data_IF_958598066402
#
_entry.id   IF_958598066402
#
_cell.length_a   1.000
_cell.length_b   1.000
_cell.length_c   1.000
_cell.angle_alpha   90.00
_cell.angle_beta   90.00
_cell.angle_gamma   90.00
#
_symmetry.space_group_name_H-M   'P 1'
#
loop_
_entity.id
_entity.type
_entity.pdbx_description
1 polymer ?
#
# COMPACT_ATOMS: atom_id res chain seq x y z
N UNK A 1 -3.54 25.40 8.19
CA UNK A 1 -4.11 25.07 6.87
C UNK A 1 -3.68 24.11 6.10
N UNK A 2 -4.50 22.98 5.84
CA UNK A 2 -4.24 21.90 4.92
C UNK A 2 -3.96 22.28 3.44
N UNK A 3 -2.98 21.56 2.72
CA UNK A 3 -2.64 21.53 1.40
C UNK A 3 -3.23 20.27 0.69
N UNK A 4 -3.89 20.81 -0.21
CA UNK A 4 -4.63 20.28 -1.74
C UNK A 4 -3.80 19.80 -2.34
N UNK A 5 -3.60 18.55 -3.11
CA UNK A 5 -2.90 18.16 -4.55
C UNK A 5 -4.40 17.50 -5.09
N UNK A 6 -4.11 18.00 -6.61
CA UNK A 6 -5.47 17.45 -7.49
C UNK A 6 -4.65 16.62 -8.68
N UNK A 7 -5.38 15.56 -8.86
CA UNK A 7 -4.78 14.78 -9.61
C UNK A 7 -6.08 14.80 -11.26
N UNK A 8 -5.25 14.23 -12.32
CA UNK A 8 -5.53 14.29 -13.42
C UNK A 8 -5.08 12.75 -14.00
N UNK A 9 -5.96 11.96 -14.50
CA UNK A 9 -5.47 10.63 -15.17
C UNK A 9 -5.61 9.16 -14.28
N UNK A 10 -5.47 8.51 -15.41
CA UNK A 10 -5.59 6.92 -14.85
C UNK A 10 -4.91 6.11 -14.98
N UNK A 11 -4.77 5.45 -13.79
CA UNK A 11 -3.93 3.85 -13.99
C UNK A 11 -4.84 2.98 -14.78
N UNK A 12 -4.13 2.38 -15.77
CA UNK A 12 -4.71 1.18 -16.11
C UNK A 12 -4.56 -0.35 -16.00
N UNK A 13 -5.54 -1.26 -15.43
CA UNK A 13 -5.10 -2.50 -14.91
C UNK A 13 -5.22 -3.55 -16.18
N UNK A 14 -3.96 -4.35 -15.93
CA UNK A 14 -4.09 -5.37 -17.48
C UNK A 14 -5.35 -6.33 -17.66
N UNK A 15 -6.34 -6.37 -16.90
CA UNK A 15 -7.94 -7.07 -16.61
C UNK A 15 -8.97 -6.57 -15.85
N UNK A 16 -10.07 -6.43 -15.78
CA UNK A 16 -10.93 -5.96 -14.79
C UNK A 16 -10.85 -6.52 -13.77
N UNK A 17 -11.34 -5.80 -12.94
CA UNK A 17 -11.48 -6.53 -11.78
C UNK A 17 -13.03 -7.20 -11.40
N UNK A 18 -12.85 -8.25 -10.40
CA UNK A 18 -14.39 -8.52 -10.32
C UNK A 18 -14.96 -7.87 -9.43
N UNK A 19 -16.18 -8.07 -9.44
CA UNK A 19 -17.16 -6.73 -8.32
C UNK A 19 -17.44 -7.19 -7.00
N UNK A 20 -16.45 -8.16 -6.21
CA UNK A 20 -16.27 -7.85 -5.06
C UNK A 20 -15.35 -7.70 -5.00
N UNK A 21 -13.86 -7.70 -5.55
CA UNK A 21 -12.84 -6.33 -5.68
C UNK A 21 -13.01 -5.07 -5.55
N UNK A 22 -13.83 -4.66 -6.73
CA UNK A 22 -14.16 -3.05 -6.95
C UNK A 22 -15.32 -2.63 -5.69
N UNK A 23 -15.94 -3.61 -4.93
CA UNK A 23 -16.98 -3.10 -4.21
C UNK A 23 -15.86 -2.99 -2.88
N UNK A 24 -14.98 -3.79 -2.77
CA UNK A 24 -13.82 -3.76 -1.56
C UNK A 24 -13.19 -2.62 -1.62
N UNK A 25 -12.40 -2.22 -2.76
CA UNK A 25 -11.46 -0.99 -2.48
C UNK A 25 -12.38 0.12 -2.18
N UNK A 26 -13.27 0.22 -3.05
CA UNK A 26 -14.48 1.32 -2.51
C UNK A 26 -14.60 1.49 -1.22
N UNK A 27 -15.30 0.43 -0.76
CA UNK A 27 -15.39 0.80 0.74
C UNK A 27 -14.04 0.90 1.74
N UNK A 28 -12.94 0.29 1.26
CA UNK A 28 -11.66 0.47 1.49
C UNK A 28 -10.76 1.67 1.63
N UNK A 29 -11.62 2.92 0.50
CA UNK A 29 -11.38 4.41 0.25
C UNK A 29 -12.50 5.37 1.36
N UNK A 30 -13.67 4.45 1.32
CA UNK A 30 -14.54 5.53 2.64
C UNK A 30 -14.34 5.00 3.19
N UNK A 31 -13.36 4.11 4.31
CA UNK A 31 -13.63 3.87 5.43
C UNK A 31 -12.34 4.39 6.00
N UNK A 32 -12.28 5.52 7.26
CA UNK A 32 -10.84 5.74 7.79
C UNK A 32 -10.69 4.89 8.58
N UNK A 33 -9.08 4.88 8.30
CA UNK A 33 -8.07 3.81 8.39
C UNK A 33 -8.00 4.22 9.76
N UNK A 34 -8.16 3.81 11.12
CA UNK A 34 -8.08 3.91 12.33
C UNK A 34 -7.24 2.51 12.68
N UNK A 35 -6.70 2.69 13.38
CA UNK A 35 -5.73 1.61 14.72
C UNK A 35 -6.98 0.75 15.57
N UNK A 36 -7.54 -0.70 15.38
CA UNK A 36 -8.51 -1.47 15.98
C UNK A 36 -7.75 -2.72 16.24
N UNK A 37 -8.94 -3.17 17.61
CA UNK A 37 -8.76 -4.58 18.72
C UNK A 37 -9.20 -5.58 17.64
N UNK A 38 -8.09 -6.15 16.66
CA UNK A 38 -9.07 -6.97 15.73
C UNK A 38 -9.60 -8.05 16.59
N UNK A 39 -9.38 -8.10 18.18
CA UNK A 39 -10.37 -9.82 18.53
C UNK A 39 -11.74 -8.70 18.69
N UNK A 40 -12.21 -7.77 18.97
CA UNK A 40 -13.48 -7.35 19.03
C UNK A 40 -14.04 -7.09 18.08
N UNK A 41 -13.18 -7.04 16.21
CA UNK A 41 -13.69 -7.49 14.87
C UNK A 41 -14.28 -8.34 14.94
N UNK A 42 -13.76 -9.65 15.40
CA UNK A 42 -13.66 -11.01 14.98
C UNK A 42 -15.13 -11.34 14.68
N UNK A 43 -16.13 -10.94 15.26
CA UNK A 43 -17.56 -11.33 15.17
C UNK A 43 -18.09 -9.88 14.34
N UNK A 44 -17.55 -9.11 14.01
CA UNK A 44 -18.00 -8.09 13.15
C UNK A 44 -18.19 -8.24 12.11
N UNK A 45 -19.59 -8.22 11.25
CA UNK A 45 -19.77 -8.44 10.30
C UNK A 45 -18.87 -7.57 8.84
N UNK A 46 -18.01 -7.85 7.81
CA UNK A 46 -17.47 -7.42 6.78
C UNK A 46 -17.26 -7.94 5.93
N UNK A 47 -18.61 -7.77 4.93
CA UNK A 47 -18.81 -9.08 3.69
C UNK A 47 -18.03 -8.53 2.19
N UNK A 48 -17.68 -7.24 2.28
CA UNK A 48 -17.06 -6.83 1.27
C UNK A 48 -15.23 -7.43 1.50
N UNK A 49 -14.90 -7.35 2.67
CA UNK A 49 -13.40 -7.76 2.91
C UNK A 49 -13.66 -9.43 2.88
N UNK A 50 -15.10 -10.13 3.42
CA UNK A 50 -14.79 -11.46 3.15
C UNK A 50 -15.05 -12.16 1.90
N UNK A 51 -15.65 -11.22 0.90
CA UNK A 51 -15.79 -11.40 -0.28
C UNK A 51 -14.99 -11.69 -1.64
N UNK A 52 -13.67 -11.18 -0.76
CA UNK A 52 -12.26 -11.18 -1.18
C UNK A 52 -11.66 -12.05 -0.45
N UNK A 53 -11.94 -12.25 0.06
CA UNK A 53 -10.27 -13.37 1.00
C UNK A 53 -10.25 -12.70 1.96
N UNK A 54 -9.48 -11.38 2.36
CA UNK A 54 -8.87 -11.00 3.38
C UNK A 54 -8.89 -11.12 4.70
N UNK A 55 -7.78 -11.16 5.40
CA UNK A 55 -7.94 -11.38 6.92
C UNK A 55 -8.31 -10.04 7.38
N UNK A 56 -8.30 -10.10 8.48
CA UNK A 56 -8.89 -8.57 9.56
C UNK A 56 -7.69 -7.74 8.78
N UNK A 57 -6.49 -8.39 9.42
CA UNK A 57 -4.68 -7.55 8.98
C UNK A 57 -4.35 -7.09 10.43
N UNK A 58 -3.45 -6.86 10.28
CA UNK A 58 -2.78 -6.02 12.40
C UNK A 58 -3.33 -4.93 12.27
N UNK A 59 -3.86 -4.92 13.23
CA UNK A 59 -4.92 -3.56 14.01
C UNK A 59 -5.72 -2.89 13.11
N UNK A 60 -6.27 -4.13 12.30
CA UNK A 60 -7.72 -4.44 11.58
C UNK A 60 -7.66 -3.54 10.22
N UNK A 61 -6.30 -3.10 10.01
CA UNK A 61 -6.22 -2.91 9.03
C UNK A 61 -6.96 -3.18 7.21
N UNK A 62 -7.38 -4.14 6.91
CA UNK A 62 -8.10 -4.72 6.38
C UNK A 62 -9.85 -4.58 6.49
N UNK A 63 -9.77 -4.33 7.36
CA UNK A 63 -11.41 -3.96 7.83
C UNK A 63 -11.84 -2.69 7.13
N UNK A 64 -13.71 -2.95 6.75
CA UNK A 64 -14.27 -1.67 5.81
C UNK A 64 -15.21 -1.56 6.29
N UNK A 65 -16.34 -2.50 6.97
CA UNK A 65 -17.79 -1.92 7.39
C UNK A 65 -17.91 -1.65 8.37
N UNK A 66 -17.24 -0.25 7.84
CA UNK A 66 -18.08 1.08 8.99
C UNK A 66 -19.38 1.66 8.60
N UNK A 67 -20.17 1.01 9.50
CA UNK A 67 -21.70 1.88 9.37
C UNK A 67 -21.71 2.77 10.66
N UNK A 68 -21.48 4.01 10.26
CA UNK A 68 -21.64 5.09 11.85
C UNK A 68 -22.30 4.80 12.47
N UNK A 69 -23.55 4.24 12.55
CA UNK A 69 -24.37 3.82 13.74
C UNK A 69 -24.53 2.29 14.40
N UNK A 70 -23.12 1.53 14.22
CA UNK A 70 -22.98 0.36 14.65
C UNK A 70 -22.32 0.26 15.70
N UNK A 71 -22.86 0.30 17.06
CA UNK A 71 -21.99 0.17 18.37
C UNK A 71 -20.61 -0.59 18.18
N UNK A 72 -20.72 -1.01 17.17
CA UNK A 72 -19.65 -2.07 17.31
C UNK A 72 -18.55 -2.03 16.47
N UNK A 73 -18.42 -0.75 15.44
CA UNK A 73 -17.25 0.07 15.16
C UNK A 73 -16.77 0.67 15.91
N UNK A 74 -17.23 1.51 17.33
CA UNK A 74 -16.66 2.42 18.04
C UNK A 74 -15.79 1.58 19.19
N UNK A 75 -16.60 0.34 19.81
CA UNK A 75 -15.77 -0.55 20.59
C UNK A 75 -14.20 -0.75 19.83
N UNK A 76 -14.16 -1.26 18.89
CA UNK A 76 -12.78 -1.93 18.22
C UNK A 76 -11.91 -0.61 17.84
N UNK A 77 -12.13 0.69 17.97
CA UNK A 77 -11.49 1.89 17.52
C UNK A 77 -10.57 1.94 19.34
N UNK A 78 -9.05 1.60 18.87
CA UNK A 78 -7.74 1.86 19.57
C UNK A 78 -6.98 3.40 19.81
N UNK A 79 -7.37 3.54 18.41
CA UNK A 79 -6.62 4.94 18.65
C UNK A 79 -7.61 5.43 17.10
N UNK A 80 -8.49 6.86 17.26
CA UNK A 80 -8.64 7.31 16.03
C UNK A 80 -8.00 8.10 15.50
N UNK A 81 -6.97 8.38 15.80
CA UNK A 81 -5.89 9.69 15.04
C UNK A 81 -4.43 9.11 14.26
N UNK A 82 -4.33 7.24 14.51
CA UNK A 82 -3.44 6.60 14.03
C UNK A 82 -4.14 5.77 12.71
N UNK A 83 -3.33 5.36 12.01
CA UNK A 83 -3.40 4.21 11.08
C UNK A 83 -3.63 3.02 11.28
N UNK A 84 -3.90 2.34 10.94
CA UNK A 84 -3.35 0.46 11.03
C UNK A 84 -2.11 0.50 10.66
N UNK A 85 -1.08 -0.22 11.56
CA UNK A 85 0.30 -0.89 11.33
C UNK A 85 0.53 -1.20 9.97
N UNK A 86 1.48 0.14 9.25
CA UNK A 86 1.86 -0.26 7.47
C UNK A 86 0.71 0.55 6.66
N UNK A 87 0.05 1.46 7.12
CA UNK A 87 -0.95 1.74 6.60
C UNK A 87 -0.78 3.54 6.56
N UNK A 88 0.07 4.48 5.13
CA UNK A 88 0.14 5.25 5.39
C UNK A 88 -0.41 6.39 6.24
N UNK A 89 -2.00 6.70 6.24
CA UNK A 89 -2.58 7.62 6.59
C UNK A 89 -3.91 7.20 6.93
N UNK A 90 -4.78 7.89 7.28
CA UNK A 90 -6.45 7.42 7.48
C UNK A 90 -7.37 8.01 6.69
N UNK A 91 -7.08 8.11 5.10
CA UNK A 91 -7.55 8.16 4.17
C UNK A 91 -7.04 7.68 2.43
N UNK A 92 -7.58 6.53 2.44
CA UNK A 92 -6.63 6.37 0.59
C UNK A 92 -7.85 6.87 -0.18
N UNK A 93 -7.51 7.81 -1.27
CA UNK A 93 -8.32 8.26 -2.02
C UNK A 93 -8.13 7.81 -3.40
N UNK A 94 -7.32 6.55 -3.00
CA UNK A 94 -7.37 6.13 -4.83
C UNK A 94 -8.38 5.14 -4.88
N UNK A 95 -9.40 5.29 -5.83
CA UNK A 95 -10.65 3.98 -6.20
C UNK A 95 -10.55 3.41 -7.40
N UNK A 96 -10.77 2.19 -7.50
CA UNK A 96 -11.56 1.85 -9.21
C UNK A 96 -12.16 2.76 -9.93
N UNK A 97 -11.79 2.47 -11.00
CA UNK A 97 -12.65 3.11 -12.29
C UNK A 97 -14.37 2.85 -11.72
N UNK A 98 -15.07 3.53 -12.77
CA UNK A 98 -16.57 2.54 -12.52
C UNK A 98 -16.59 1.23 -13.22
N UNK A 99 -15.82 0.99 -14.36
CA UNK A 99 -15.91 -0.42 -15.00
C UNK A 99 -14.95 -0.92 -14.23
N UNK A 100 -14.01 -0.92 -13.43
CA UNK A 100 -13.15 -1.48 -12.77
C UNK A 100 -12.05 -2.01 -13.40
N UNK A 101 -11.42 -1.31 -14.71
CA UNK A 101 -10.12 -1.90 -15.31
C UNK A 101 -9.34 -0.90 -14.98
N UNK A 102 -9.09 0.12 -13.91
CA UNK A 102 -8.26 0.70 -13.21
C UNK A 102 -8.75 2.03 -12.45
N UNK A 103 -7.33 2.38 -11.88
CA UNK A 103 -7.63 3.26 -10.35
C UNK A 103 -7.24 4.64 -11.14
N UNK A 104 -8.67 5.06 -10.35
CA UNK A 104 -8.04 7.05 -10.11
C UNK A 104 -8.38 7.66 -8.67
N UNK A 105 -7.93 8.63 -8.53
CA UNK A 105 -8.50 10.09 -8.10
C UNK A 105 -9.75 9.84 -7.43
N UNK A 106 -10.61 9.86 -6.14
CA UNK A 106 -11.86 9.95 -5.68
C UNK A 106 -12.84 11.74 -5.52
N UNK A 107 -11.01 12.37 -5.93
CA UNK A 107 -12.01 13.92 -6.24
C UNK A 107 -11.70 14.30 -4.93
N UNK A 108 -11.34 14.00 -3.89
CA UNK A 108 -11.65 14.32 -2.62
C UNK A 108 -10.38 15.38 -1.90
N UNK A 109 -10.50 16.52 -1.01
CA UNK A 109 -9.52 16.84 -0.80
C UNK A 109 -8.34 16.61 0.03
N UNK A 110 -6.68 16.90 0.52
CA UNK A 110 -6.03 16.83 1.20
C UNK A 110 -5.68 15.77 1.53
N UNK A 111 -5.77 14.70 -0.03
CA UNK A 111 -4.84 13.68 -0.08
C UNK A 111 -3.31 13.29 0.09
N UNK A 112 -3.25 13.08 1.60
CA UNK A 112 -1.44 13.33 1.73
C UNK A 112 -0.77 11.93 1.76
N UNK A 113 0.08 11.42 1.38
CA UNK A 113 0.44 10.34 1.21
C UNK A 113 0.51 9.70 -0.08
N UNK A 114 0.07 10.01 -1.02
CA UNK A 114 -0.66 9.73 -2.15
C UNK A 114 0.14 8.71 -3.21
N UNK A 115 1.36 8.46 -2.82
CA UNK A 115 2.24 7.50 -3.36
C UNK A 115 2.58 6.33 -2.58
N UNK A 116 2.33 6.49 -1.29
CA UNK A 116 2.65 5.38 -0.49
C UNK A 116 1.72 4.74 -0.18
N UNK A 117 -0.14 5.31 -0.15
CA UNK A 117 -1.08 4.83 -0.94
C UNK A 117 -1.28 3.73 -2.20
N UNK A 118 -0.62 4.48 -2.96
CA UNK A 118 -0.59 3.82 -4.43
C UNK A 118 0.11 2.56 -4.09
N UNK A 119 1.19 2.40 -3.45
CA UNK A 119 1.91 1.53 -3.61
C UNK A 119 1.69 0.35 -2.23
N UNK A 120 0.56 0.98 -1.71
CA UNK A 120 0.18 0.30 -0.56
C UNK A 120 -1.10 -0.67 -1.19
N UNK A 121 -1.65 0.26 -2.11
CA UNK A 121 -2.67 -0.64 -2.91
C UNK A 121 -2.04 -1.60 -4.11
N UNK A 122 -1.47 -1.78 -4.80
CA UNK A 122 -0.42 -2.54 -5.32
C UNK A 122 0.08 -3.28 -4.31
N UNK A 123 1.00 -3.49 -3.66
CA UNK A 123 1.69 -4.88 -2.45
C UNK A 123 0.43 -5.28 -2.26
N UNK A 124 -0.42 -4.95 -1.14
CA UNK A 124 -1.47 -5.59 -0.49
C UNK A 124 -2.61 -6.34 -1.41
N UNK A 125 -3.27 -5.75 -2.28
CA UNK A 125 -4.33 -6.07 -3.06
C UNK A 125 -4.40 -6.12 -4.61
N UNK A 126 -3.62 -5.24 -5.52
CA UNK A 126 -3.65 -5.33 -6.75
C UNK A 126 -2.45 -6.89 -7.20
N UNK A 127 -1.57 -6.70 -6.52
CA UNK A 127 -0.59 -8.03 -6.99
C UNK A 127 -0.54 -9.19 -6.30
N UNK A 128 -1.28 -9.28 -5.05
CA UNK A 128 -1.65 -10.70 -4.45
C UNK A 128 -2.74 -11.13 -5.52
N UNK A 129 -3.88 -10.14 -6.00
CA UNK A 129 -4.73 -10.93 -6.86
C UNK A 129 -4.67 -10.79 -8.09
N UNK A 130 -3.42 -10.69 -8.75
CA UNK A 130 -2.74 -11.07 -9.97
C UNK A 130 -2.91 -9.81 -11.09
N UNK A 131 -3.22 -8.41 -10.49
CA UNK A 131 -3.18 -7.59 -11.81
C UNK A 131 -1.99 -6.64 -11.67
N UNK A 132 -1.62 -6.27 -12.62
CA UNK A 132 -0.76 -5.32 -13.09
C UNK A 132 -1.48 -3.60 -13.12
N UNK A 133 -0.95 -2.64 -12.74
CA UNK A 133 -1.14 -1.40 -12.81
C UNK A 133 0.11 -0.58 -13.46
N UNK A 134 -0.73 0.09 -14.80
CA UNK A 134 0.44 0.87 -15.88
C UNK A 134 -0.21 2.38 -15.76
N UNK A 135 0.61 3.68 -16.39
CA UNK A 135 0.25 4.61 -16.71
C UNK A 135 0.69 5.46 -16.08
N UNK A 136 0.01 6.76 -16.66
CA UNK A 136 0.64 8.03 -16.13
C UNK A 136 -0.70 9.13 -14.82
N UNK A 137 -0.48 9.39 -14.20
CA UNK A 137 -1.46 10.12 -13.21
C UNK A 137 -1.05 11.59 -13.38
N UNK A 138 -1.05 13.13 -13.58
CA UNK A 138 -0.46 13.99 -13.32
C UNK A 138 -1.12 14.64 -11.85
N UNK A 139 -0.44 15.69 -11.23
CA UNK A 139 -0.64 16.00 -10.04
C UNK A 139 -0.61 17.56 -10.40
N UNK A 140 -1.06 18.65 -9.50
CA UNK A 140 -0.95 19.91 -9.21
C UNK A 140 -1.45 20.03 -8.00
N UNK A 141 -0.32 20.90 -6.76
CA UNK A 141 -0.66 21.47 -5.67
C UNK A 141 -1.29 22.70 -5.77
N UNK A 142 -1.55 23.50 -4.74
CA UNK A 142 -2.23 24.54 -4.47
C UNK A 142 -1.72 25.57 -5.06
N UNK A 143 0.24 25.76 -4.91
CA UNK A 143 0.66 26.58 -5.61
C UNK A 143 1.26 25.66 -7.15
N UNK A 144 0.97 26.66 -8.35
CA UNK A 144 0.75 26.08 -9.89
C UNK A 144 2.43 25.44 -10.29
N UNK A 145 3.13 25.86 -9.69
CA UNK A 145 4.35 25.43 -9.46
C UNK A 145 4.62 24.35 -9.41
N UNK A 146 4.01 23.70 -8.41
CA UNK A 146 4.14 22.38 -7.39
C UNK A 146 3.39 21.79 -7.83
N UNK A 147 3.61 20.65 -9.26
CA UNK A 147 3.06 19.97 -10.26
C UNK A 147 4.17 18.75 -10.63
N UNK A 148 3.58 17.61 -11.09
CA UNK A 148 4.51 16.32 -11.48
C UNK A 148 3.35 15.35 -11.84
N UNK A 149 4.10 13.96 -12.03
CA UNK A 149 3.45 12.92 -12.71
C UNK A 149 4.15 11.93 -11.60
N UNK A 150 3.12 11.00 -11.49
CA UNK A 150 3.43 9.41 -10.90
C UNK A 150 3.05 8.83 -12.41
N UNK A 151 4.23 7.87 -12.71
CA UNK A 151 4.31 6.78 -13.43
C UNK A 151 4.29 5.68 -12.80
N UNK A 152 3.74 4.57 -12.98
CA UNK A 152 3.44 3.46 -12.87
C UNK A 152 3.87 2.44 -13.71
N UNK A 153 4.70 1.46 -14.23
CA UNK A 153 4.94 -0.13 -15.28
C UNK A 153 4.70 -0.90 -14.04
N UNK A 154 4.21 -1.90 -14.94
CA UNK A 154 3.88 -3.11 -14.26
C UNK A 154 4.05 -3.31 -12.78
N UNK A 155 2.90 -2.80 -11.68
CA UNK A 155 2.98 -2.37 -10.65
C UNK A 155 4.35 -1.56 -10.17
N UNK A 156 5.35 -1.32 -10.82
CA UNK A 156 6.39 0.00 -10.13
C UNK A 156 6.20 1.14 -10.70
N UNK A 157 6.49 1.83 -9.32
CA UNK A 157 6.04 3.94 -9.57
C UNK A 157 7.25 3.74 -9.99
N UNK A 158 7.57 4.33 -11.14
CA UNK A 158 8.63 5.31 -11.20
C UNK A 158 8.86 6.56 -10.97
N UNK A 159 10.10 6.76 -10.27
CA UNK A 159 10.48 8.06 -9.80
C UNK A 159 11.24 8.51 -10.51
N UNK A 160 10.85 10.13 -11.29
CA UNK A 160 11.25 10.70 -12.09
C UNK A 160 12.54 11.43 -11.47
N UNK A 161 13.97 11.12 -11.95
CA UNK A 161 15.04 11.64 -10.98
C UNK A 161 15.15 13.37 -10.31
N UNK A 162 15.09 13.29 -9.60
CA UNK A 162 15.20 14.69 -8.88
C UNK A 162 14.15 15.25 -7.58
N UNK A 163 13.02 14.54 -7.63
CA UNK A 163 12.00 14.81 -7.18
C UNK A 163 11.70 14.19 -5.60
N UNK A 164 12.35 14.92 -4.70
CA UNK A 164 12.76 14.00 -3.25
C UNK A 164 11.23 14.22 -2.52
N UNK A 165 10.53 13.05 -2.16
CA UNK A 165 9.12 13.35 -1.63
C UNK A 165 9.42 12.98 -0.37
N UNK A 166 10.40 12.53 -0.01
CA UNK A 166 10.48 12.13 1.77
C UNK A 166 11.52 12.51 2.37
N UNK A 167 11.46 14.16 2.84
CA UNK A 167 12.19 14.74 3.77
C UNK A 167 12.59 14.36 5.29
N UNK A 168 11.72 13.17 5.47
CA UNK A 168 11.44 12.71 6.82
C UNK A 168 12.06 11.02 6.70
N UNK A 169 13.31 11.28 7.39
CA UNK A 169 13.81 10.24 8.02
C UNK A 169 14.66 9.17 7.06
N UNK A 170 16.81 9.57 6.87
CA UNK A 170 16.95 9.24 5.58
C UNK A 170 17.75 8.02 6.14
N UNK A 171 17.49 7.43 7.55
CA UNK A 171 18.57 6.07 7.43
C UNK A 171 17.67 4.68 6.70
N UNK A 172 18.58 3.87 6.63
CA UNK A 172 18.25 2.79 5.73
C UNK A 172 17.67 1.79 7.19
N UNK A 173 17.10 1.28 6.35
CA UNK A 173 16.07 0.39 7.41
C UNK A 173 16.86 -0.97 7.80
N UNK A 174 16.98 -1.15 9.14
CA UNK A 174 18.16 -2.60 10.10
C UNK A 174 17.27 -3.34 9.72
N UNK A 175 18.01 -4.83 9.15
CA UNK A 175 17.64 -6.18 9.02
C UNK A 175 18.84 -7.40 9.32
N UNK A 176 17.89 -8.27 9.69
CA UNK A 176 19.02 -9.29 10.38
C UNK A 176 19.61 -9.69 9.16
N UNK A 177 21.26 -9.70 9.00
CA UNK A 177 22.49 -9.70 8.31
C UNK A 177 22.19 -11.07 7.33
N UNK A 178 21.25 -11.95 8.00
CA UNK A 178 20.92 -13.19 6.76
C UNK A 178 19.70 -12.85 5.71
N UNK A 179 18.86 -11.74 6.30
CA UNK A 179 17.84 -11.35 5.64
C UNK A 179 18.80 -10.27 4.72
N UNK A 180 19.27 -9.20 4.83
CA UNK A 180 20.43 -8.23 3.71
C UNK A 180 21.08 -9.49 2.90
N UNK A 181 21.50 -10.14 3.37
CA UNK A 181 22.16 -11.49 1.82
C UNK A 181 21.00 -11.82 1.16
N UNK A 182 19.92 -12.23 1.88
CA UNK A 182 19.02 -12.57 0.41
C UNK A 182 18.76 -11.66 -0.14
N UNK A 183 18.11 -10.47 0.27
CA UNK A 183 18.19 -9.15 -0.42
C UNK A 183 18.32 -8.82 -1.20
N UNK A 184 19.55 -8.91 -1.18
CA UNK A 184 20.42 -8.45 -2.18
C UNK A 184 21.26 -10.07 -3.20
N UNK A 185 20.88 -10.83 -3.20
CA UNK A 185 20.99 -12.40 -3.68
C UNK A 185 20.18 -12.02 -4.80
N UNK A 186 19.06 -11.95 -4.44
CA UNK A 186 17.50 -11.88 -5.16
C UNK A 186 17.45 -10.44 -6.04
N UNK A 187 18.01 -9.12 -5.39
CA UNK A 187 18.20 -8.10 -6.23
C UNK A 187 18.98 -8.00 -7.41
N UNK A 188 20.38 -9.02 -7.09
CA UNK A 188 21.17 -9.10 -8.38
C UNK A 188 20.80 -9.79 -9.69
N UNK A 189 19.66 -10.83 -9.37
CA UNK A 189 19.19 -11.03 -10.44
C UNK A 189 18.38 -10.45 -11.33
N UNK A 190 17.98 -9.89 -10.76
CA UNK A 190 16.88 -8.71 -11.32
C UNK A 190 17.17 -7.12 -10.18
N UNK A 191 17.04 -6.28 -10.44
CA UNK A 191 16.90 -5.29 -9.96
C UNK A 191 15.56 -4.41 -9.41
N UNK A 192 14.70 -5.24 -10.22
CA UNK A 192 13.08 -4.06 -10.24
C UNK A 192 12.64 -5.32 -9.20
N UNK A 193 12.92 -6.32 -8.75
CA UNK A 193 12.33 -7.21 -7.90
C UNK A 193 11.85 -6.81 -6.72
N UNK A 194 13.32 -5.40 -6.48
CA UNK A 194 12.52 -4.82 -4.96
C UNK A 194 11.02 -4.15 -4.69
N UNK A 195 10.36 -3.69 -6.05
CA UNK A 195 9.12 -3.22 -6.26
C UNK A 195 7.73 -4.45 -6.05
N UNK A 196 8.38 -5.51 -5.87
CA UNK A 196 7.31 -6.87 -6.02
C UNK A 196 8.13 -7.92 -5.11
N UNK A 197 7.07 -7.75 -3.16
CA UNK A 197 7.66 -8.37 -2.75
C UNK A 197 7.37 -9.55 -3.05
N UNK A 198 6.06 -9.69 -3.81
CA UNK A 198 5.51 -11.52 -3.91
C UNK A 198 7.06 -11.82 -4.56
N UNK A 199 7.23 -11.27 -5.57
CA UNK A 199 8.12 -11.71 -6.88
C UNK A 199 9.75 -12.25 -6.31
N UNK A 200 10.31 -11.24 -5.38
CA UNK A 200 11.39 -10.98 -4.78
C UNK A 200 11.59 -12.19 -3.68
N UNK A 201 10.47 -12.24 -2.65
CA UNK A 201 10.16 -13.70 -1.78
C UNK A 201 10.57 -14.94 -2.41
N UNK A 202 9.60 -14.78 -3.09
CA UNK A 202 9.78 -16.05 -4.11
C UNK A 202 11.25 -16.33 -4.92
N UNK A 203 11.82 -15.15 -5.34
CA UNK A 203 13.46 -15.28 -5.65
C UNK A 203 14.42 -15.52 -4.39
N UNK A 204 14.42 -15.31 -3.69
CA UNK A 204 14.73 -15.45 -2.34
C UNK A 204 14.61 -17.16 -2.09
N UNK A 205 13.27 -17.80 -1.64
CA UNK A 205 13.21 -19.21 -1.50
C UNK A 205 14.06 -19.73 -2.41
N UNK A 206 13.86 -19.67 -3.84
CA UNK A 206 14.50 -20.31 -4.90
C UNK A 206 15.79 -20.52 -4.79
N UNK A 207 16.30 -19.03 -4.15
CA UNK A 207 18.04 -18.87 -4.13
C UNK A 207 18.71 -19.80 -2.86
N UNK A 208 17.71 -19.92 -2.20
CA UNK A 208 18.00 -20.87 -1.04
C UNK A 208 18.08 -19.88 0.55
N UNK A 209 17.40 -18.57 -0.03
CA UNK A 209 17.39 -17.58 1.32
C UNK A 209 15.78 -17.69 2.23
N UNK A 210 15.19 -18.86 2.53
CA UNK A 210 13.82 -18.82 3.32
C UNK A 210 13.46 -18.08 4.54
N UNK A 211 14.66 -17.64 5.02
CA UNK A 211 14.71 -16.06 6.07
C UNK A 211 13.94 -14.99 5.68
N UNK A 212 14.99 -14.89 4.54
CA UNK A 212 14.32 -13.25 4.26
C UNK A 212 12.92 -13.54 3.60
N UNK A 213 12.30 -15.20 2.86
CA UNK A 213 11.25 -14.98 2.37
C UNK A 213 10.38 -14.62 3.43
N UNK A 214 10.65 -15.00 4.63
CA UNK A 214 9.46 -14.99 6.49
C UNK A 214 9.69 -13.88 7.01
N UNK A 215 11.42 -13.26 6.63
CA UNK A 215 10.86 -11.62 7.02
C UNK A 215 10.28 -10.88 6.62
N UNK A 216 10.27 -11.18 4.59
CA UNK A 216 9.07 -10.06 3.93
C UNK A 216 7.90 -9.82 4.40
N UNK A 217 7.52 -11.46 4.91
CA UNK A 217 6.29 -11.37 4.67
C UNK A 217 5.58 -10.90 6.15
N UNK A 218 6.33 -11.55 7.41
CA UNK A 218 5.99 -10.99 8.53
C UNK A 218 6.63 -9.40 9.05
N UNK A 219 7.32 -8.49 8.01
CA UNK A 219 7.22 -7.11 8.04
C UNK A 219 7.27 -6.46 6.72
N UNK A 220 6.10 -6.57 6.09
CA UNK A 220 6.19 -5.79 4.99
C UNK A 220 5.87 -4.19 5.28
N UNK A 221 5.52 -3.66 6.46
CA UNK A 221 5.70 -2.11 6.67
C UNK A 221 7.52 -1.86 6.39
N UNK A 222 8.40 -2.82 7.55
CA UNK A 222 9.50 -2.43 7.02
C UNK A 222 10.33 -2.62 6.04
N UNK A 223 9.64 -3.22 4.99
CA UNK A 223 10.02 -4.04 3.61
C UNK A 223 9.81 -2.68 2.93
N UNK A 224 8.45 -2.00 2.62
CA UNK A 224 7.94 -0.73 2.15
C UNK A 224 9.41 0.60 2.53
N UNK A 225 9.15 0.89 3.71
CA UNK A 225 10.13 1.59 4.26
C UNK A 225 11.62 1.51 3.40
N UNK A 226 11.63 -0.24 3.63
CA UNK A 226 13.69 -0.50 3.10
C UNK A 226 13.60 -0.02 1.46
N UNK A 227 12.39 -0.30 0.72
CA UNK A 227 12.50 -0.01 -0.55
C UNK A 227 13.09 1.52 -0.91
N UNK A 228 12.66 2.37 -0.23
CA UNK A 228 13.03 3.70 -0.22
C UNK A 228 14.15 4.46 0.46
N UNK A 229 14.69 3.38 1.22
CA UNK A 229 15.49 3.69 2.34
C UNK A 229 16.68 3.09 1.79
N UNK A 230 16.86 2.19 1.90
CA UNK A 230 17.49 0.88 1.73
C UNK A 230 17.76 -0.07 2.67
N UNK A 231 18.51 -1.47 3.02
CA UNK A 231 18.58 -1.97 3.65
C UNK A 231 20.00 -2.18 4.25
N UNK A 232 20.32 -1.91 5.89
CA UNK A 232 21.28 -2.28 6.03
C UNK A 232 21.36 -3.30 7.45
N UNK A 233 22.58 -3.95 7.95
CA UNK A 233 22.50 -5.30 8.19
C UNK A 233 22.34 -4.73 9.82
N UNK A 234 21.75 -5.24 10.54
CA UNK A 234 21.54 -4.47 11.86
C UNK A 234 22.79 -5.09 12.59
N UNK A 235 23.58 -3.93 13.43
CA UNK A 235 24.34 -4.49 14.22
C UNK A 235 24.51 -5.41 15.65
N UNK A 236 25.20 -6.10 15.79
CA UNK A 236 25.59 -7.36 16.68
C UNK A 236 25.64 -6.89 18.22
#
# INVERSE_FOLDING_TARGET
>A
MGYTTKFDGIFSLNERLFDSQVLYLLEFSRTRRVKRNVEALQNAPDPAREAVGLPLGEDGGYFVNQKWDEEHAEISVVDYNKPPRGQPGLWCQWIPTPDGRGVQWDGGEKFYQYIAWLQYLIIHFLEPWGYWLNGEVKWIGEDPSDTGRIIVEDNVIIRPAGVDFLKEATSPIPVPRTVLQGLEAALATDATLIYSWVALRRTAIELGYPETATWIESHLEKYVLGVERGFIAEDQ
#
